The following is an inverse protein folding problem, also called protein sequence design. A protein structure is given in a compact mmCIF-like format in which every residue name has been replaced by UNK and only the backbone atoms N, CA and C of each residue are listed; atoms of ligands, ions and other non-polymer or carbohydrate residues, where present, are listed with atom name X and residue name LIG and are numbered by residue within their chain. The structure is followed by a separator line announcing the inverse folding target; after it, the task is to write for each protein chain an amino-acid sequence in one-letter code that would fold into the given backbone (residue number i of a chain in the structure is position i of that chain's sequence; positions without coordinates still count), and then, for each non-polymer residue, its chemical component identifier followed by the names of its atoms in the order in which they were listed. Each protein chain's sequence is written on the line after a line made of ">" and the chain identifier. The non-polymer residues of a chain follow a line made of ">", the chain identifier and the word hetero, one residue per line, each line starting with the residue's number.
data_IF_961369076000
#
_entry.id   IF_961369076000
#
_cell.length_a   1.000
_cell.length_b   1.000
_cell.length_c   1.000
_cell.angle_alpha   90.00
_cell.angle_beta   90.00
_cell.angle_gamma   90.00
#
_symmetry.space_group_name_H-M   'P 1'
#
loop_
_entity.id
_entity.type
_entity.pdbx_description
1 polymer ?
#
# COMPACT_ATOMS: atom_id res chain seq x y z
N UNK A 1 20.11 -24.29 7.07
CA UNK A 1 20.31 -23.12 6.74
C UNK A 1 19.42 -23.11 5.53
N UNK A 2 19.14 -23.95 4.85
CA UNK A 2 18.58 -24.22 3.74
C UNK A 2 16.88 -24.15 3.85
N UNK A 3 16.53 -24.57 4.43
CA UNK A 3 15.10 -24.69 4.79
C UNK A 3 14.55 -23.13 5.24
N UNK A 4 14.85 -22.57 5.92
CA UNK A 4 14.41 -21.10 6.36
C UNK A 4 14.04 -19.94 5.09
N UNK A 5 15.07 -20.04 4.45
CA UNK A 5 15.37 -19.29 2.96
C UNK A 5 14.54 -19.92 1.89
N UNK A 6 13.96 -21.14 2.12
CA UNK A 6 12.83 -21.34 0.95
C UNK A 6 11.25 -21.42 1.51
N UNK A 7 11.25 -20.96 2.94
CA UNK A 7 9.92 -20.82 3.29
C UNK A 7 9.88 -19.58 3.23
N UNK A 8 10.54 -18.48 3.81
CA UNK A 8 10.51 -17.52 3.26
C UNK A 8 10.28 -17.07 1.99
N UNK A 9 11.08 -17.19 1.05
CA UNK A 9 10.75 -17.28 -0.62
C UNK A 9 8.95 -17.66 -1.22
N UNK A 10 8.39 -18.67 -0.24
CA UNK A 10 7.30 -19.10 -0.54
C UNK A 10 6.44 -18.18 0.26
N UNK A 11 6.27 -17.44 1.33
CA UNK A 11 5.58 -16.55 2.12
C UNK A 11 5.55 -15.42 0.96
N UNK A 12 7.18 -15.30 0.28
CA UNK A 12 7.00 -13.80 0.13
C UNK A 12 5.95 -14.03 -1.53
N UNK A 13 6.37 -14.93 -2.49
CA UNK A 13 5.57 -15.54 -3.37
C UNK A 13 3.84 -15.18 -2.96
N UNK A 14 3.70 -16.49 -2.45
CA UNK A 14 2.09 -16.13 -1.94
C UNK A 14 1.34 -14.89 -1.70
N UNK A 15 2.24 -13.77 -0.83
CA UNK A 15 1.78 -12.80 -0.24
C UNK A 15 1.74 -11.83 -1.51
N UNK A 16 2.89 -11.92 -2.16
CA UNK A 16 2.35 -10.83 -3.86
C UNK A 16 1.87 -11.50 -4.71
N UNK A 17 1.30 -12.58 -4.98
CA UNK A 17 0.00 -13.45 -5.45
C UNK A 17 -0.99 -13.11 -5.54
N UNK A 18 -1.47 -13.01 -3.97
CA UNK A 18 -2.21 -12.72 -3.23
C UNK A 18 -2.88 -11.09 -3.29
N UNK A 19 -1.44 -10.03 -3.29
CA UNK A 19 -1.63 -8.95 -3.56
C UNK A 19 -2.38 -8.71 -4.89
N UNK A 20 -1.77 -8.85 -5.69
CA UNK A 20 -1.58 -8.83 -7.43
C UNK A 20 -2.94 -9.32 -7.59
N UNK A 21 -3.76 -10.23 -7.42
CA UNK A 21 -4.75 -11.11 -7.39
C UNK A 21 -6.05 -10.14 -7.00
N UNK A 22 -5.89 -9.44 -5.82
CA UNK A 22 -6.70 -8.60 -5.14
C UNK A 22 -7.38 -7.36 -5.61
N UNK A 23 -5.58 -6.67 -6.43
CA UNK A 23 -5.93 -5.59 -7.24
C UNK A 23 -6.99 -5.98 -8.47
N UNK A 24 -6.70 -7.01 -9.12
CA UNK A 24 -7.40 -7.51 -10.02
C UNK A 24 -9.42 -7.82 -9.82
N UNK A 25 -9.38 -8.38 -8.94
CA UNK A 25 -10.53 -8.65 -8.22
C UNK A 25 -11.09 -7.63 -7.64
N UNK A 26 -10.55 -6.34 -7.18
CA UNK A 26 -10.89 -4.88 -7.16
C UNK A 26 -11.27 -4.34 -8.36
N UNK A 27 -10.62 -4.44 -9.24
CA UNK A 27 -11.18 -3.36 -10.75
C UNK A 27 -12.30 -4.23 -11.03
N UNK A 28 -12.60 -5.89 -11.22
CA UNK A 28 -13.55 -6.67 -11.82
C UNK A 28 -14.95 -5.84 -10.96
N UNK A 29 -14.79 -6.08 -9.42
CA UNK A 29 -15.68 -5.17 -8.59
C UNK A 29 -16.19 -4.13 -9.19
N UNK A 30 -15.49 -3.13 -9.15
CA UNK A 30 -15.85 -1.63 -9.76
C UNK A 30 -16.05 -1.61 -10.87
N UNK A 31 -15.78 -2.08 -11.66
CA UNK A 31 -16.05 -1.92 -13.31
C UNK A 31 -17.50 -2.91 -13.54
N UNK A 32 -18.03 -3.61 -12.51
CA UNK A 32 -19.54 -4.42 -12.52
C UNK A 32 -20.35 -3.14 -11.80
N UNK A 33 -19.99 -2.36 -11.26
CA UNK A 33 -20.50 -1.55 -10.21
C UNK A 33 -21.24 -1.86 -8.33
N UNK A 34 -20.30 -2.80 -8.37
CA UNK A 34 -21.17 -3.71 -7.42
C UNK A 34 -20.83 -3.29 -5.68
N UNK A 35 -19.67 -2.71 -5.74
CA UNK A 35 -18.81 -1.79 -4.92
C UNK A 35 -18.03 -0.50 -5.02
N UNK A 36 -17.85 0.47 -4.57
CA UNK A 36 -16.87 1.78 -4.27
C UNK A 36 -15.98 1.27 -3.70
N UNK A 37 -14.62 2.04 -3.72
CA UNK A 37 -13.77 1.74 -3.11
C UNK A 37 -13.92 1.96 -1.51
N UNK A 38 -14.71 3.06 -1.53
CA UNK A 38 -15.06 3.44 0.12
C UNK A 38 -15.13 2.10 0.62
N UNK A 39 -16.74 1.10 0.33
CA UNK A 39 -17.28 0.29 0.90
C UNK A 39 -16.45 -1.03 0.77
N UNK A 40 -15.83 -1.03 -0.15
CA UNK A 40 -14.78 -2.20 -0.22
C UNK A 40 -13.36 -2.09 0.62
N UNK A 41 -12.88 -0.89 1.24
CA UNK A 41 -11.94 -0.72 2.04
C UNK A 41 -12.28 -0.86 3.76
N UNK A 42 -13.51 -0.29 3.88
CA UNK A 42 -14.41 -0.16 5.20
C UNK A 42 -14.20 -1.67 5.66
N UNK A 43 -15.07 -2.96 4.80
CA UNK A 43 -14.92 -4.39 4.57
C UNK A 43 -13.64 -4.88 5.06
N UNK A 44 -13.15 -4.55 3.97
CA UNK A 44 -11.76 -5.10 4.57
C UNK A 44 -10.68 -4.83 5.55
N UNK A 45 -10.82 -3.76 5.91
CA UNK A 45 -9.91 -3.31 7.32
C UNK A 45 -10.85 -3.79 8.67
N UNK A 46 -12.34 -3.51 8.42
CA UNK A 46 -13.20 -3.90 9.51
C UNK A 46 -12.70 -5.44 9.96
N UNK A 47 -12.70 -6.65 8.89
CA UNK A 47 -13.32 -7.91 8.51
C UNK A 47 -11.24 -7.99 9.16
N UNK A 48 -10.89 -7.41 8.19
CA UNK A 48 -8.90 -7.90 9.19
C UNK A 48 -9.05 -7.41 10.47
N UNK A 49 -8.81 -6.40 10.78
CA UNK A 49 -9.20 -5.86 12.25
C UNK A 49 -9.66 -7.02 13.58
N UNK A 50 -10.60 -7.30 13.36
CA UNK A 50 -11.93 -8.56 13.66
C UNK A 50 -11.41 -9.48 14.13
N UNK A 51 -10.57 -10.08 12.66
CA UNK A 51 -9.80 -11.32 12.41
C UNK A 51 -8.42 -11.25 13.14
N UNK A 52 -7.61 -10.19 13.23
CA UNK A 52 -6.67 -9.79 14.24
C UNK A 52 -6.57 -10.00 15.51
N UNK A 53 -7.86 -9.35 16.23
CA UNK A 53 -8.24 -9.19 17.44
C UNK A 53 -8.28 -10.22 18.06
N UNK A 54 -9.43 -10.95 17.21
CA UNK A 54 -10.17 -12.47 17.57
C UNK A 54 -8.47 -13.51 17.70
N UNK A 55 -7.70 -13.42 16.99
CA UNK A 55 -6.28 -14.29 16.84
C UNK A 55 -5.83 -14.11 18.01
N UNK A 56 -5.28 -12.64 18.41
CA UNK A 56 -4.70 -12.22 19.72
C UNK A 56 -5.30 -12.38 20.89
N UNK A 57 -6.68 -12.36 20.78
CA UNK A 57 -7.42 -12.45 21.85
C UNK A 57 -7.19 -13.69 22.27
N UNK A 58 -7.08 -15.14 21.42
CA UNK A 58 -6.93 -16.75 21.79
C UNK A 58 -5.77 -17.04 22.09
N UNK A 59 -4.69 -16.32 21.36
CA UNK A 59 -3.51 -16.49 21.82
C UNK A 59 -2.98 -16.08 22.91
N UNK A 60 -3.22 -14.91 23.04
CA UNK A 60 -2.45 -13.81 24.46
C UNK A 60 -3.52 -13.49 25.53
N UNK A 61 -4.77 -13.89 25.02
CA UNK A 61 -6.36 -13.21 26.08
C UNK A 61 -6.30 -11.60 25.76
N UNK A 62 -7.73 -11.66 26.14
CA UNK A 62 -8.36 -10.40 25.80
C UNK A 62 -7.80 -9.05 26.42
N UNK A 63 -7.50 -9.44 27.91
CA UNK A 63 -6.40 -8.11 28.55
C UNK A 63 -4.97 -7.75 27.43
N UNK A 64 -4.63 -8.58 26.93
CA UNK A 64 -3.71 -7.78 25.94
C UNK A 64 -3.81 -7.07 25.03
N UNK A 65 -5.28 -7.66 24.46
CA UNK A 65 -5.90 -6.79 23.50
C UNK A 65 -5.85 -5.00 23.99
N UNK A 66 -6.39 -5.05 25.61
CA UNK A 66 -6.85 -3.93 26.04
C UNK A 66 -5.82 -3.00 26.59
N UNK A 67 -4.19 -3.36 26.44
CA UNK A 67 -3.60 -2.84 26.80
C UNK A 67 -3.24 -1.79 26.50
N UNK A 68 -3.32 -2.31 24.99
CA UNK A 68 -2.93 -0.63 24.43
C UNK A 68 -3.58 1.05 24.82
N UNK A 69 -4.50 0.67 25.14
CA UNK A 69 -5.16 1.78 26.02
C UNK A 69 -5.18 2.52 26.90
N UNK A 70 -3.54 1.47 27.64
CA UNK A 70 -3.37 2.01 29.06
C UNK A 70 -2.61 3.30 28.78
N UNK A 71 -1.83 3.71 27.52
CA UNK A 71 -0.83 4.40 27.62
C UNK A 71 -0.99 5.62 26.30
N UNK A 72 -1.82 6.78 26.82
CA UNK A 72 -1.66 7.94 25.72
C UNK A 72 -1.02 7.80 24.55
N UNK A 73 0.11 7.72 24.39
CA UNK A 73 1.25 7.52 23.61
C UNK A 73 0.93 6.52 22.74
N UNK A 74 0.69 5.62 22.84
CA UNK A 74 0.34 4.31 22.75
C UNK A 74 -1.04 4.10 21.37
N UNK A 75 -1.91 5.09 22.34
CA UNK A 75 -3.09 5.59 21.70
C UNK A 75 -2.90 6.31 20.48
N UNK A 76 -2.21 7.24 20.77
CA UNK A 76 -2.10 8.25 19.86
C UNK A 76 -1.31 7.53 18.39
N UNK A 77 -0.51 6.99 18.49
CA UNK A 77 0.62 6.74 17.56
C UNK A 77 -0.45 5.88 16.71
N UNK A 78 -0.99 4.47 17.74
CA UNK A 78 -2.01 3.97 16.71
C UNK A 78 -3.19 4.83 15.98
N UNK A 79 -3.64 5.60 16.84
CA UNK A 79 -4.75 6.39 15.70
C UNK A 79 -3.88 7.04 14.66
N UNK A 80 -3.11 7.67 14.66
CA UNK A 80 -2.29 8.53 13.79
C UNK A 80 -2.16 7.21 12.23
N UNK A 81 -1.57 6.26 12.92
CA UNK A 81 -1.18 4.87 12.14
C UNK A 81 -2.24 4.69 11.53
N UNK A 82 -3.52 4.05 12.12
CA UNK A 82 -4.79 3.71 11.39
C UNK A 82 -5.23 4.71 10.24
N UNK A 83 -5.19 5.92 10.45
CA UNK A 83 -5.89 6.99 9.49
C UNK A 83 -4.88 7.13 8.76
N UNK A 84 -3.39 7.51 9.20
CA UNK A 84 -2.61 7.86 7.48
C UNK A 84 -2.21 6.60 6.99
N UNK A 85 -1.66 6.03 7.92
CA UNK A 85 -0.76 4.45 7.48
C UNK A 85 -1.57 3.27 6.99
N UNK A 86 -2.81 3.39 7.30
CA UNK A 86 -3.71 2.30 7.27
C UNK A 86 -4.68 2.88 6.33
N UNK A 87 -5.94 3.89 6.62
CA UNK A 87 -7.07 3.80 6.10
C UNK A 87 -6.83 4.54 5.02
N UNK A 88 -5.69 5.82 4.94
CA UNK A 88 -5.44 6.84 3.58
C UNK A 88 -4.72 5.73 2.74
N UNK A 89 -3.99 5.57 2.72
CA UNK A 89 -3.03 4.29 1.97
C UNK A 89 -3.69 3.30 1.24
N UNK A 90 -4.73 2.70 1.73
CA UNK A 90 -5.71 1.48 1.06
C UNK A 90 -6.27 2.24 0.37
N UNK A 91 -7.50 3.27 0.84
CA UNK A 91 -8.27 4.21 0.30
C UNK A 91 -8.04 4.87 -0.78
N UNK A 92 -6.89 5.50 -0.94
CA UNK A 92 -5.61 6.04 -2.26
C UNK A 92 -5.72 4.69 -3.03
N UNK A 93 -4.83 3.88 -2.70
CA UNK A 93 -4.85 2.78 -3.51
C UNK A 93 -6.34 2.26 -4.22
N UNK A 94 -6.93 1.99 -3.92
CA UNK A 94 -8.25 1.64 -4.60
C UNK A 94 -9.16 2.57 -5.03
N UNK A 95 -9.17 3.81 -4.99
CA UNK A 95 -9.65 5.16 -5.75
C UNK A 95 -8.95 4.89 -6.65
N UNK A 96 -7.46 4.92 -6.93
CA UNK A 96 -6.65 5.16 -7.84
C UNK A 96 -6.94 4.12 -9.00
N UNK A 97 -7.40 2.12 -8.40
CA UNK A 97 -8.15 0.95 -9.39
C UNK A 97 -9.28 1.69 -9.94
N UNK A 98 -10.03 2.54 -8.83
CA UNK A 98 -11.42 2.39 -9.51
C UNK A 98 -11.85 3.70 -10.39
N UNK A 99 -10.66 4.78 -10.21
CA UNK A 99 -10.52 5.63 -11.67
C UNK A 99 -9.67 5.66 -12.51
N UNK A 100 -9.35 4.07 -12.50
CA UNK A 100 -8.21 3.76 -13.83
C UNK A 100 -8.30 2.37 -14.18
N UNK A 101 -7.24 1.57 -13.72
CA UNK A 101 -6.85 0.36 -13.71
C UNK A 101 -5.68 -0.26 -12.51
N UNK A 102 -5.84 -1.50 -11.98
CA UNK A 102 -5.12 -2.17 -11.17
C UNK A 102 -3.60 -2.10 -11.58
N UNK A 103 -3.04 -1.86 -12.82
CA UNK A 103 -1.46 -2.29 -13.35
C UNK A 103 -1.12 -1.01 -12.81
N UNK A 104 -1.72 0.40 -13.61
CA UNK A 104 -1.57 1.47 -13.43
C UNK A 104 -1.77 1.75 -11.68
N UNK A 105 -2.17 2.07 -10.85
CA UNK A 105 -1.94 1.93 -9.37
C UNK A 105 -0.93 0.84 -8.54
N UNK A 106 -1.19 0.25 -9.26
CA UNK A 106 0.61 -0.71 -8.54
C UNK A 106 1.59 -0.08 -9.30
N UNK A 107 1.69 0.26 -9.96
CA UNK A 107 3.11 1.13 -10.76
C UNK A 107 3.67 2.61 -9.70
N UNK A 108 1.89 3.30 -9.81
CA UNK A 108 1.84 4.58 -8.52
C UNK A 108 2.78 4.04 -7.48
N UNK A 109 2.31 2.86 -7.15
CA UNK A 109 2.58 2.54 -5.41
C UNK A 109 4.33 1.97 -5.80
N UNK A 110 4.94 1.82 -6.80
CA UNK A 110 5.88 1.42 -6.78
C UNK A 110 6.97 3.09 -6.56
N UNK A 111 6.21 4.04 -6.38
CA UNK A 111 6.89 5.51 -6.02
C UNK A 111 7.35 5.50 -4.81
N UNK A 112 6.19 4.63 -3.56
CA UNK A 112 6.33 4.65 -2.25
C UNK A 112 7.96 4.59 -1.68
N UNK A 113 8.51 3.57 -2.07
CA UNK A 113 10.15 4.02 -1.76
C UNK A 113 10.65 5.01 -2.06
N UNK A 114 10.80 6.12 -3.05
CA UNK A 114 11.28 7.50 -3.25
C UNK A 114 10.28 8.31 -2.17
N UNK A 115 9.42 8.02 -1.90
CA UNK A 115 9.33 8.77 -0.54
C UNK A 115 9.79 8.69 0.71
N UNK A 116 10.17 7.13 1.14
CA UNK A 116 10.25 6.81 2.53
C UNK A 116 11.99 7.46 2.22
N UNK A 117 12.29 7.04 1.13
CA UNK A 117 13.96 7.76 1.07
C UNK A 117 14.35 9.04 1.05
N UNK A 118 13.53 9.95 0.13
CA UNK A 118 13.47 11.28 0.35
C UNK A 118 12.77 11.69 2.33
N UNK A 119 12.04 11.18 3.03
CA UNK A 119 11.95 11.68 4.49
C UNK A 119 13.11 10.70 4.66
N UNK A 120 13.99 10.19 4.90
CA UNK A 120 15.08 9.51 5.67
C UNK A 120 16.36 10.43 4.96
N UNK A 121 16.28 11.35 4.31
CA UNK A 121 17.37 12.41 3.38
C UNK A 121 16.87 13.78 4.24
N UNK A 122 15.74 13.79 4.98
CA UNK A 122 15.18 15.35 5.69
C UNK A 122 15.61 14.82 6.60
N UNK A 123 15.25 13.69 7.12
CA UNK A 123 15.25 12.83 8.69
C UNK A 123 16.77 12.70 8.96
N UNK A 124 17.91 13.36 8.21
CA UNK A 124 19.51 12.91 8.05
C UNK A 124 19.85 11.73 8.64
N UNK A 125 18.82 10.71 8.54
CA UNK A 125 19.33 9.45 8.94
C UNK A 125 19.89 8.79 7.97
N UNK A 126 20.09 8.98 6.56
CA UNK A 126 20.75 8.78 5.70
C UNK A 126 21.05 9.49 5.09
N UNK A 127 22.63 9.73 4.66
CA UNK A 127 23.48 10.55 3.63
C UNK A 127 22.97 10.78 2.25
N UNK A 128 22.88 11.64 1.44
CA UNK A 128 22.23 11.91 0.14
C UNK A 128 23.33 11.20 -0.38
N UNK A 129 23.12 10.30 -1.53
CA UNK A 129 24.59 9.26 -2.21
C UNK A 129 23.79 10.05 -3.62
N UNK A 130 24.61 10.02 -4.55
CA UNK A 130 24.54 10.74 -5.73
C UNK A 130 24.09 9.09 -6.67
N UNK A 131 24.26 8.15 -6.08
CA UNK A 131 24.03 6.80 -6.79
C UNK A 131 22.22 6.97 -6.72
N UNK A 132 21.96 6.89 -5.37
CA UNK A 132 20.43 7.18 -4.87
C UNK A 132 19.38 7.99 -6.13
N UNK A 133 20.25 9.49 -6.25
CA UNK A 133 19.31 9.96 -7.22
C UNK A 133 19.11 9.95 -8.98
N UNK A 134 20.43 9.31 -8.90
CA UNK A 134 20.51 8.51 -10.59
C UNK A 134 19.38 7.45 -10.51
N UNK A 135 19.11 6.22 -9.59
CA UNK A 135 18.67 5.35 -9.60
C UNK A 135 16.58 5.88 -9.31
N UNK A 136 16.89 6.81 -8.56
CA UNK A 136 15.68 7.25 -8.53
C UNK A 136 15.00 8.07 -9.93
N UNK A 137 15.99 9.05 -10.61
CA UNK A 137 15.70 9.53 -11.30
C UNK A 137 15.20 8.67 -12.74
N UNK A 138 15.90 7.43 -13.14
CA UNK A 138 15.69 5.88 -13.79
C UNK A 138 14.12 5.55 -13.80
N UNK A 139 14.12 5.41 -12.22
CA UNK A 139 12.86 4.84 -11.90
C UNK A 139 11.88 5.64 -11.91
N UNK A 140 11.71 6.78 -12.02
CA UNK A 140 10.50 7.51 -12.68
C UNK A 140 10.61 7.78 -13.81
N UNK A 141 11.45 7.77 -14.18
CA UNK A 141 11.54 7.71 -16.00
C UNK A 141 10.65 6.27 -16.33
N UNK A 142 11.33 5.16 -16.03
CA UNK A 142 10.25 3.53 -16.28
C UNK A 142 8.69 4.03 -16.00
N UNK A 143 8.51 5.08 -14.32
CA UNK A 143 6.71 4.91 -14.13
C UNK A 143 6.17 5.92 -15.08
N UNK A 144 6.97 7.00 -15.40
CA UNK A 144 6.70 7.99 -16.58
C UNK A 144 6.01 7.01 -17.66
N UNK A 145 7.14 6.68 -18.60
CA UNK A 145 6.95 5.57 -19.86
C UNK A 145 5.91 4.62 -19.69
N UNK A 146 5.74 4.01 -18.58
CA UNK A 146 4.67 2.67 -18.31
C UNK A 146 3.39 3.74 -18.77
N UNK A 147 3.25 5.00 -17.76
CA UNK A 147 1.70 5.60 -17.97
C UNK A 147 1.88 6.38 -18.86
N UNK A 148 2.34 6.41 -19.64
CA UNK A 148 2.12 7.60 -21.22
C UNK A 148 2.01 6.42 -22.36
N UNK A 149 2.47 5.21 -22.05
CA UNK A 149 3.13 4.67 -23.60
C UNK A 149 3.89 4.57 -23.79
N UNK A 150 4.75 5.47 -23.77
CA UNK A 150 5.82 5.97 -24.37
C UNK A 150 5.61 7.44 -25.23
N UNK A 151 3.93 8.19 -24.82
CA UNK A 151 3.77 9.22 -25.66
C UNK A 151 3.99 10.37 -24.29
N UNK A 152 4.34 11.29 -24.57
CA UNK A 152 4.89 12.04 -23.49
C UNK A 152 3.25 13.20 -23.47
N UNK A 153 2.62 13.75 -24.69
CA UNK A 153 1.27 13.94 -25.02
C UNK A 153 -0.12 13.79 -24.47
N UNK A 154 0.09 12.10 -23.43
CA UNK A 154 -1.25 11.24 -23.35
C UNK A 154 -0.78 10.53 -22.55
N UNK A 155 -1.76 10.68 -21.27
CA UNK A 155 -1.54 9.54 -20.05
C UNK A 155 -2.44 8.51 -20.68
N UNK A 156 -2.34 7.13 -20.41
CA UNK A 156 -2.51 5.85 -20.10
C UNK A 156 -4.14 5.80 -19.05
N UNK A 157 -4.23 6.58 -18.21
CA UNK A 157 -5.00 6.40 -17.12
C UNK A 157 -5.64 8.17 -16.93
N UNK A 158 -6.84 8.55 -16.17
CA UNK A 158 -7.71 9.58 -16.01
C UNK A 158 -6.74 10.27 -14.98
N UNK A 159 -6.64 11.51 -15.20
CA UNK A 159 -5.53 12.26 -13.92
C UNK A 159 -5.93 12.13 -12.52
N UNK A 160 -7.62 11.96 -12.51
CA UNK A 160 -7.76 11.57 -11.19
C UNK A 160 -6.90 10.03 -10.64
N UNK A 161 -7.02 9.25 -11.47
CA UNK A 161 -6.17 7.89 -10.88
C UNK A 161 -5.43 8.26 -10.48
N UNK A 162 -4.01 9.38 -11.16
CA UNK A 162 -2.99 9.77 -11.00
C UNK A 162 -2.73 10.41 -9.38
N UNK A 163 -3.53 10.96 -9.47
CA UNK A 163 -4.04 11.90 -7.99
C UNK A 163 -4.12 11.09 -7.17
N UNK A 164 -4.98 10.17 -7.18
CA UNK A 164 -5.44 9.33 -6.14
C UNK A 164 -3.70 7.98 -5.55
N UNK A 165 -3.06 7.37 -6.83
CA UNK A 165 -2.28 6.71 -6.93
C UNK A 165 -0.76 7.56 -5.95
N UNK A 166 -0.85 8.61 -6.36
CA UNK A 166 1.05 9.35 -5.23
C UNK A 166 0.29 9.93 -4.03
#
# INVERSE_FOLDING_TARGET
>A
MKSAHVKGVLMVLAGASLWGLSGSAAQFVFERGAADAGSLVSVRLLASGVILLLYVSMKNGFQHVCQIWKKKTDICSILVFSIFGMLAVQYTFFASIEKGNAAAAAILQYLAPFFVLFYLYVKKELPPKWKDAVLTLLALSGVFLLLTGGRPDSLYIPAEAAVWGV
#
